data_IF_153770727156
#
_entry.id   IF_153770727156
#
_cell.length_a   1.000
_cell.length_b   1.000
_cell.length_c   1.000
_cell.angle_alpha   90.00
_cell.angle_beta   90.00
_cell.angle_gamma   90.00
#
_symmetry.space_group_name_H-M   'P 1'
#
loop_
_entity.id
_entity.type
_entity.pdbx_description
1 polymer ?
#
# COMPACT_ATOMS: atom_id res chain seq x y z
N UNK A 1 12.46 -37.27 29.93
CA UNK A 1 14.07 -35.80 29.01
C UNK A 1 13.30 -35.61 28.49
N UNK A 2 13.55 -34.27 28.34
CA UNK A 2 12.75 -33.63 27.44
C UNK A 2 13.61 -32.76 26.65
N UNK A 3 14.59 -32.63 25.70
CA UNK A 3 14.99 -32.52 24.91
C UNK A 3 14.95 -30.79 24.18
N UNK A 4 15.05 -29.35 24.90
CA UNK A 4 14.94 -28.34 24.10
C UNK A 4 15.78 -27.89 23.30
N UNK A 5 15.50 -27.87 21.83
CA UNK A 5 16.19 -27.10 20.68
C UNK A 5 16.25 -26.00 20.78
N UNK A 6 17.14 -25.43 20.79
CA UNK A 6 17.38 -23.41 21.50
C UNK A 6 17.63 -23.21 19.98
N UNK A 7 17.12 -22.81 18.94
CA UNK A 7 17.50 -22.27 17.87
C UNK A 7 17.62 -20.56 17.90
N UNK A 8 18.77 -20.35 18.24
CA UNK A 8 19.79 -19.45 18.37
C UNK A 8 20.50 -19.13 16.86
N UNK A 9 20.33 -18.83 15.52
CA UNK A 9 21.43 -18.46 14.47
C UNK A 9 21.14 -17.17 14.22
N UNK A 10 20.97 -16.55 15.11
CA UNK A 10 20.80 -14.46 14.63
C UNK A 10 22.97 -14.31 13.61
N UNK A 11 22.44 -14.31 12.32
CA UNK A 11 23.96 -14.18 11.39
C UNK A 11 24.16 -12.70 12.19
N UNK A 12 25.77 -12.30 12.14
CA UNK A 12 26.30 -11.68 12.22
C UNK A 12 25.91 -10.19 11.97
N UNK A 13 25.12 -10.71 11.04
CA UNK A 13 24.90 -9.15 9.85
C UNK A 13 23.36 -9.04 10.07
N UNK A 14 22.92 -9.21 10.49
CA UNK A 14 21.77 -9.23 11.58
C UNK A 14 21.62 -8.04 12.27
N UNK A 15 22.65 -8.58 13.72
CA UNK A 15 23.24 -8.02 14.75
C UNK A 15 23.82 -6.27 14.68
N UNK A 16 24.99 -6.54 13.43
CA UNK A 16 25.27 -5.28 12.51
C UNK A 16 24.29 -4.43 12.39
N UNK A 17 23.23 -5.02 11.48
CA UNK A 17 22.41 -3.77 11.19
C UNK A 17 21.46 -3.26 11.72
N UNK A 18 20.63 -4.57 12.91
CA UNK A 18 20.04 -3.66 14.49
C UNK A 18 21.28 -2.39 15.21
N UNK A 19 22.41 -3.12 15.11
CA UNK A 19 23.34 -2.09 16.43
C UNK A 19 23.58 -0.26 15.34
N UNK A 20 23.41 -0.68 14.08
CA UNK A 20 23.54 0.64 12.74
C UNK A 20 21.72 1.61 12.68
N UNK A 21 21.18 0.35 13.06
CA UNK A 21 19.71 1.17 13.09
C UNK A 21 19.24 1.68 14.34
N UNK A 22 19.71 1.10 15.52
CA UNK A 22 19.79 1.73 16.84
C UNK A 22 20.72 2.73 16.82
N UNK A 23 22.41 3.00 16.50
CA UNK A 23 22.53 4.11 16.21
C UNK A 23 22.20 5.49 15.27
N UNK A 24 21.54 4.88 14.44
CA UNK A 24 20.39 5.82 13.64
C UNK A 24 19.48 6.84 14.23
N UNK A 25 18.86 5.77 15.12
CA UNK A 25 17.96 5.69 15.97
C UNK A 25 18.19 6.72 17.31
N UNK A 26 19.19 6.87 17.44
CA UNK A 26 19.74 8.48 18.70
C UNK A 26 19.86 9.32 18.24
N UNK A 27 18.87 10.02 17.50
CA UNK A 27 18.69 11.64 17.20
C UNK A 27 17.82 12.17 18.31
N UNK A 28 18.15 13.39 18.62
CA UNK A 28 17.88 14.12 19.86
C UNK A 28 16.29 14.40 19.62
N UNK A 29 15.57 13.16 20.87
CA UNK A 29 14.52 14.15 21.12
C UNK A 29 14.06 15.11 21.68
N UNK A 30 12.85 16.03 20.98
CA UNK A 30 12.40 17.23 21.52
C UNK A 30 12.18 17.01 23.00
N UNK A 31 11.91 17.82 23.66
CA UNK A 31 11.71 18.14 25.14
C UNK A 31 11.06 16.75 25.94
N UNK A 32 11.52 16.65 27.11
CA UNK A 32 11.13 15.20 27.38
C UNK A 32 10.13 14.91 28.29
N UNK A 33 9.59 16.25 28.36
CA UNK A 33 8.03 16.88 29.67
C UNK A 33 7.49 17.59 29.39
N UNK A 34 7.17 17.39 28.26
CA UNK A 34 5.81 18.54 28.06
C UNK A 34 4.72 17.27 27.87
N UNK A 35 3.48 17.64 28.58
CA UNK A 35 2.50 16.59 28.42
C UNK A 35 2.37 16.68 26.64
N UNK A 36 1.55 15.72 26.25
CA UNK A 36 1.42 15.60 24.64
C UNK A 36 0.15 16.69 24.45
N UNK A 37 0.37 17.93 24.73
CA UNK A 37 -0.82 18.73 23.54
C UNK A 37 -1.10 18.23 22.37
N UNK A 38 -2.23 18.19 21.85
CA UNK A 38 -2.73 17.78 20.34
C UNK A 38 -2.05 18.46 19.40
N UNK A 39 -1.78 17.94 18.32
CA UNK A 39 -0.98 18.59 17.09
C UNK A 39 -2.09 19.78 16.51
N UNK A 40 -1.44 20.57 16.67
CA UNK A 40 -1.89 22.15 16.37
C UNK A 40 -2.42 21.71 14.64
N UNK A 41 -3.71 22.02 14.53
CA UNK A 41 -4.32 21.64 13.48
C UNK A 41 -4.35 23.08 12.46
N UNK A 42 -3.38 24.11 12.64
CA UNK A 42 -3.02 25.00 11.63
C UNK A 42 -1.33 25.42 11.98
N UNK A 43 -0.49 26.11 11.20
CA UNK A 43 0.66 26.32 11.08
C UNK A 43 1.81 24.67 10.47
N UNK A 44 0.62 24.03 10.00
CA UNK A 44 1.39 22.56 9.64
C UNK A 44 1.24 23.38 7.49
N UNK A 45 2.69 23.32 7.26
CA UNK A 45 2.50 23.65 5.57
C UNK A 45 3.73 22.68 5.00
N UNK A 46 5.00 22.12 5.70
CA UNK A 46 5.46 21.24 5.39
C UNK A 46 5.49 19.50 5.85
N UNK A 47 5.11 18.91 5.04
CA UNK A 47 4.83 17.49 5.68
C UNK A 47 5.78 16.29 4.87
N UNK A 48 6.28 16.19 5.79
CA UNK A 48 7.13 14.24 5.36
C UNK A 48 6.75 12.84 5.92
N UNK A 49 6.82 12.52 4.57
CA UNK A 49 5.92 11.16 4.99
C UNK A 49 7.28 10.01 4.75
N UNK A 50 7.46 9.14 5.39
CA UNK A 50 8.26 8.22 5.38
C UNK A 50 8.49 6.97 5.46
N UNK A 51 8.08 6.42 4.26
CA UNK A 51 7.85 5.13 4.40
C UNK A 51 8.45 4.27 3.25
N UNK A 52 10.07 3.36 3.74
CA UNK A 52 11.22 3.15 3.44
C UNK A 52 10.13 1.60 2.22
N UNK A 53 9.52 1.24 2.12
CA UNK A 53 9.18 0.29 1.07
C UNK A 53 9.74 0.41 -0.32
N UNK A 54 9.78 -0.98 -0.88
CA UNK A 54 9.77 -1.25 -2.07
C UNK A 54 8.21 -1.61 -2.86
N UNK A 55 7.48 -2.06 -2.38
CA UNK A 55 6.55 -2.40 -3.14
C UNK A 55 5.48 -1.83 -3.40
N UNK A 56 4.95 -1.87 -4.50
CA UNK A 56 3.18 -0.82 -5.13
C UNK A 56 3.08 -0.67 -4.25
N UNK A 57 1.98 -1.67 -3.44
CA UNK A 57 0.38 -1.67 -2.53
C UNK A 57 1.33 -0.75 -1.39
N UNK A 58 1.59 -1.25 -0.93
CA UNK A 58 2.18 -0.41 0.62
C UNK A 58 2.43 1.11 0.35
N UNK A 59 2.93 1.19 -0.99
CA UNK A 59 2.63 3.11 -1.64
C UNK A 59 1.89 3.42 -1.71
N UNK A 60 0.75 2.68 -2.21
CA UNK A 60 -0.70 2.76 -2.63
C UNK A 60 -2.01 2.80 -1.49
N UNK A 61 -1.29 2.14 -0.37
CA UNK A 61 -1.83 2.03 1.24
C UNK A 61 -1.46 3.77 1.76
N UNK A 62 -0.64 4.45 1.47
CA UNK A 62 -0.30 6.11 1.86
C UNK A 62 -1.38 7.06 1.42
N UNK A 63 -2.28 6.33 0.27
CA UNK A 63 -3.13 7.43 -0.40
C UNK A 63 -4.32 7.69 0.78
N UNK A 64 -4.84 6.81 1.31
CA UNK A 64 -5.43 7.83 2.40
C UNK A 64 -5.60 8.83 3.43
N UNK A 65 -3.98 8.36 3.74
CA UNK A 65 -3.47 9.65 4.56
C UNK A 65 -3.21 10.63 3.68
N UNK A 66 -2.85 10.74 2.60
CA UNK A 66 -2.46 12.06 1.82
C UNK A 66 -4.26 12.96 1.54
N UNK A 67 -5.16 11.51 1.48
CA UNK A 67 -6.46 12.29 1.38
C UNK A 67 -6.82 13.04 2.51
N UNK A 68 -6.70 12.40 3.75
CA UNK A 68 -6.69 12.65 5.13
C UNK A 68 -6.11 14.29 5.57
N UNK A 69 -4.26 14.29 4.85
CA UNK A 69 -4.05 15.38 5.00
C UNK A 69 -4.61 16.61 4.25
N UNK A 70 -4.66 16.18 2.99
CA UNK A 70 -5.51 17.06 2.45
C UNK A 70 -6.97 18.06 2.91
N UNK A 71 -7.82 17.32 3.47
CA UNK A 71 -8.72 18.03 4.44
C UNK A 71 -8.34 18.73 5.46
N UNK A 72 -7.42 17.93 6.14
CA UNK A 72 -6.80 18.95 7.94
C UNK A 72 -6.07 20.00 7.69
N UNK A 73 -5.23 19.78 6.41
CA UNK A 73 -4.10 20.33 6.20
C UNK A 73 -4.02 21.31 4.77
N UNK A 74 -5.24 21.31 4.19
CA UNK A 74 -5.47 22.03 2.84
C UNK A 74 -4.33 23.04 2.33
N UNK A 75 -3.83 23.56 2.76
CA UNK A 75 -2.85 24.49 2.41
C UNK A 75 -0.85 23.83 2.48
N UNK A 76 -1.13 22.49 2.99
CA UNK A 76 0.25 21.84 2.89
C UNK A 76 0.46 21.40 1.99
N UNK A 77 2.18 21.07 1.75
CA UNK A 77 3.11 20.73 0.57
C UNK A 77 3.27 19.05 1.42
N UNK A 78 3.03 18.08 1.05
CA UNK A 78 3.85 16.76 0.86
C UNK A 78 4.84 16.06 0.48
N UNK A 79 5.79 15.76 1.01
CA UNK A 79 7.14 15.11 0.88
C UNK A 79 6.99 13.60 1.38
N UNK A 80 7.47 12.59 0.13
CA UNK A 80 7.45 11.22 0.83
C UNK A 80 8.72 10.52 0.41
N UNK A 81 9.24 10.21 1.54
CA UNK A 81 10.44 9.32 1.18
C UNK A 81 10.10 8.08 1.00
N UNK A 82 10.73 7.11 -0.17
CA UNK A 82 10.51 5.97 0.10
C UNK A 82 11.29 5.09 -0.86
N UNK A 83 11.60 3.75 -1.14
CA UNK A 83 12.13 3.12 -2.03
C UNK A 83 11.62 2.45 -3.03
N UNK A 84 10.09 2.75 -3.53
CA UNK A 84 9.71 2.22 -4.45
C UNK A 84 9.72 3.30 -5.74
N UNK A 85 10.28 2.40 -7.00
CA UNK A 85 10.61 3.61 -8.00
C UNK A 85 9.67 3.43 -8.60
N UNK A 86 8.04 3.38 -8.51
CA UNK A 86 7.07 3.55 -8.76
C UNK A 86 6.40 4.85 -8.76
N UNK A 87 6.48 5.14 -7.28
CA UNK A 87 6.09 6.19 -6.17
C UNK A 87 5.78 7.62 -7.23
N UNK A 88 6.62 7.75 -7.61
CA UNK A 88 6.37 8.89 -8.22
C UNK A 88 5.36 8.92 -9.52
N UNK A 89 5.21 8.11 -9.76
CA UNK A 89 4.02 7.63 -10.88
C UNK A 89 2.83 7.74 -10.13
N UNK A 90 2.74 6.36 -9.50
CA UNK A 90 1.43 6.41 -8.26
C UNK A 90 1.03 7.52 -8.02
N UNK A 91 1.90 8.38 -7.40
CA UNK A 91 1.59 10.14 -6.62
C UNK A 91 1.28 11.20 -7.46
N UNK A 92 1.62 11.06 -9.15
CA UNK A 92 1.53 11.96 -9.94
C UNK A 92 0.03 12.88 -9.49
N UNK A 93 -1.05 12.51 -9.95
CA UNK A 93 -2.29 12.91 -9.56
C UNK A 93 -2.64 13.62 -8.06
N UNK A 94 -1.80 13.16 -7.13
CA UNK A 94 -2.25 14.19 -5.90
C UNK A 94 -1.32 15.62 -5.66
N UNK A 95 -2.20 16.68 -5.63
CA UNK A 95 -1.76 18.07 -6.17
C UNK A 95 -0.85 18.72 -5.42
N UNK A 96 -1.26 18.12 -3.67
CA UNK A 96 -0.50 18.22 -2.18
C UNK A 96 0.68 17.57 -2.59
N UNK A 97 1.34 16.68 -3.37
CA UNK A 97 2.77 15.60 -3.30
C UNK A 97 3.30 16.66 -3.99
N UNK A 98 4.74 17.37 -3.73
CA UNK A 98 5.56 18.17 -3.84
C UNK A 98 6.68 17.18 -4.20
N UNK A 99 7.45 16.23 -4.02
CA UNK A 99 8.11 15.90 -4.13
C UNK A 99 8.35 14.55 -3.39
N UNK A 100 8.33 13.28 -4.33
CA UNK A 100 9.14 11.62 -4.03
C UNK A 100 10.62 11.96 -3.80
N UNK A 101 11.03 11.37 -2.70
CA UNK A 101 12.44 11.42 -2.19
C UNK A 101 13.18 9.79 -2.55
N UNK A 102 13.58 9.30 -3.82
CA UNK A 102 13.73 7.96 -3.56
C UNK A 102 14.89 7.67 -2.88
N UNK A 103 14.78 6.39 -2.16
CA UNK A 103 15.94 6.05 -1.01
C UNK A 103 16.90 5.26 -1.60
N UNK A 104 18.30 5.02 -1.88
CA UNK A 104 19.12 4.49 -2.41
C UNK A 104 18.71 2.94 -1.98
N UNK A 105 18.65 2.14 -3.39
CA UNK A 105 18.39 0.76 -3.00
C UNK A 105 19.42 -0.05 -1.38
N UNK A 106 20.63 0.48 -1.69
CA UNK A 106 21.27 -0.37 -0.58
C UNK A 106 22.10 0.99 0.22
N UNK A 107 20.81 1.36 0.81
CA UNK A 107 20.87 2.56 2.42
C UNK A 107 22.55 2.81 3.09
N UNK A 108 22.67 1.43 3.58
CA UNK A 108 23.98 1.28 3.76
C UNK A 108 25.31 0.63 3.30
N UNK A 109 25.03 1.17 1.95
CA UNK A 109 25.73 0.73 0.60
C UNK A 109 26.35 2.36 0.40
N UNK A 110 25.82 3.76 0.40
CA UNK A 110 25.81 4.64 -0.32
C UNK A 110 25.41 5.89 0.68
N UNK A 111 26.76 6.07 1.75
CA UNK A 111 26.80 6.76 2.85
C UNK A 111 26.61 8.51 2.59
N UNK A 112 27.42 8.89 1.37
CA UNK A 112 27.23 10.00 0.99
C UNK A 112 26.18 10.70 0.38
N UNK A 113 25.11 9.26 -0.97
CA UNK A 113 23.94 9.69 -1.23
C UNK A 113 22.53 9.89 0.31
N UNK A 114 23.09 9.29 1.07
CA UNK A 114 22.43 9.26 2.61
C UNK A 114 22.71 10.48 2.82
N UNK A 115 24.00 10.65 3.05
CA UNK A 115 24.14 12.09 4.02
C UNK A 115 23.56 13.61 2.92
N UNK A 116 23.75 13.11 2.00
CA UNK A 116 22.98 14.48 1.12
C UNK A 116 21.54 14.45 1.25
N UNK A 117 21.04 13.50 1.10
CA UNK A 117 19.36 12.83 1.17
C UNK A 117 19.21 13.61 2.71
N UNK A 118 19.64 13.47 3.79
CA UNK A 118 19.34 13.49 5.15
C UNK A 118 19.59 14.93 5.52
N UNK A 119 20.78 15.60 4.72
CA UNK A 119 20.88 17.24 4.87
C UNK A 119 19.52 17.81 4.05
N UNK A 120 19.39 17.23 2.94
CA UNK A 120 18.32 18.06 2.08
C UNK A 120 16.92 18.12 3.02
N UNK A 121 16.78 16.74 3.72
CA UNK A 121 15.70 16.81 4.12
C UNK A 121 15.36 17.99 5.42
N UNK A 122 16.18 17.51 6.56
CA UNK A 122 16.97 18.80 7.30
C UNK A 122 16.31 20.30 7.12
N UNK A 123 16.86 20.59 6.05
CA UNK A 123 16.96 22.02 5.17
C UNK A 123 16.06 22.53 4.78
N UNK A 124 14.96 21.22 4.60
CA UNK A 124 13.69 21.27 3.98
C UNK A 124 12.63 22.00 5.01
N UNK A 125 13.22 21.89 6.70
CA UNK A 125 12.12 22.44 7.58
C UNK A 125 10.58 22.12 7.59
N UNK A 126 10.59 20.97 7.78
CA UNK A 126 9.44 20.09 8.06
C UNK A 126 8.70 20.44 9.35
N UNK A 127 7.39 21.01 9.08
CA UNK A 127 6.40 21.12 10.32
C UNK A 127 6.34 19.42 11.04
N UNK A 128 6.02 18.53 10.02
CA UNK A 128 4.99 17.35 10.44
C UNK A 128 6.01 16.57 9.64
N UNK A 129 6.11 15.07 10.42
CA UNK A 129 6.90 13.73 9.72
C UNK A 129 6.15 13.25 10.42
N UNK A 130 5.48 12.12 9.36
CA UNK A 130 4.68 11.20 9.51
C UNK A 130 5.64 9.65 9.53
N UNK A 131 5.41 8.90 10.34
CA UNK A 131 5.88 7.48 10.52
C UNK A 131 4.87 6.60 10.31
N UNK A 132 3.76 6.26 9.02
CA UNK A 132 2.56 5.23 8.51
C UNK A 132 2.19 3.92 9.09
N UNK A 133 3.97 2.95 9.37
CA UNK A 133 3.90 1.77 9.57
C UNK A 133 4.43 1.27 11.07
N UNK A 134 3.85 0.83 11.54
CA UNK A 134 3.67 -0.03 12.76
C UNK A 134 5.12 -0.56 13.11
N UNK A 135 5.16 -1.76 12.08
CA UNK A 135 6.71 -2.21 12.10
C UNK A 135 7.91 -2.06 11.65
N UNK A 136 8.11 -0.90 10.83
CA UNK A 136 9.45 -0.39 10.22
C UNK A 136 10.37 0.76 11.51
N UNK A 137 11.46 0.26 11.83
CA UNK A 137 12.08 1.32 12.33
C UNK A 137 13.55 1.85 11.84
N UNK A 138 12.83 1.49 10.17
CA UNK A 138 13.63 2.19 9.26
C UNK A 138 12.99 3.70 8.83
N UNK A 139 11.53 3.88 8.50
CA UNK A 139 10.90 4.69 8.50
C UNK A 139 10.80 5.47 10.30
N UNK A 140 10.68 4.83 11.04
CA UNK A 140 10.53 5.40 12.31
C UNK A 140 12.44 6.48 12.42
N UNK A 141 13.37 5.58 11.87
CA UNK A 141 14.88 6.25 11.80
C UNK A 141 14.81 7.18 11.11
N UNK A 142 14.19 7.36 10.13
CA UNK A 142 13.95 8.39 8.94
C UNK A 142 13.21 9.97 9.61
N UNK A 143 12.25 9.37 10.14
CA UNK A 143 11.39 10.62 10.94
C UNK A 143 12.05 11.18 11.68
N UNK A 144 12.91 10.76 12.88
CA UNK A 144 13.73 11.00 13.81
C UNK A 144 15.25 11.55 13.30
N UNK A 145 15.74 11.51 11.81
CA UNK A 145 16.35 12.29 11.28
C UNK A 145 16.18 13.31 10.45
N UNK A 146 15.18 13.11 9.93
CA UNK A 146 14.56 14.52 9.67
C UNK A 146 14.33 16.26 10.25
N UNK A 147 14.73 16.20 11.74
CA UNK A 147 14.36 17.17 12.72
C UNK A 147 13.40 17.90 12.35
N UNK A 148 12.02 17.34 12.01
CA UNK A 148 10.81 18.06 11.97
C UNK A 148 10.54 18.61 13.05
N UNK A 149 9.47 19.97 13.19
CA UNK A 149 8.87 19.90 14.59
C UNK A 149 8.45 19.37 15.48
N UNK A 150 7.12 18.82 14.67
CA UNK A 150 6.38 17.88 15.21
C UNK A 150 6.89 16.35 14.25
N UNK A 151 6.68 15.09 14.94
CA UNK A 151 6.53 13.61 14.52
C UNK A 151 5.73 12.71 15.03
N UNK A 152 4.68 12.23 13.98
CA UNK A 152 3.18 11.25 14.60
C UNK A 152 3.90 10.15 14.02
N UNK A 153 3.77 9.03 14.84
CA UNK A 153 3.25 7.17 14.40
C UNK A 153 2.69 6.71 15.16
N UNK A 154 2.59 5.02 15.12
CA UNK A 154 1.97 4.54 15.90
C UNK A 154 3.23 3.63 16.84
N UNK A 155 2.72 3.94 17.93
CA UNK A 155 4.07 2.89 19.31
C UNK A 155 3.35 1.78 18.97
N UNK A 156 4.96 1.08 19.67
CA UNK A 156 5.08 -0.19 18.87
C UNK A 156 6.59 -0.58 19.89
N UNK A 157 6.56 -1.64 21.10
CA UNK A 157 7.55 -1.95 21.69
C UNK A 157 8.55 -2.40 20.55
N UNK A 158 8.57 -2.78 19.51
CA UNK A 158 9.65 -2.94 18.55
C UNK A 158 9.99 -2.42 17.67
N UNK A 159 9.53 -0.45 18.07
CA UNK A 159 10.56 0.43 17.10
C UNK A 159 11.27 1.44 18.12
N UNK A 160 12.01 1.52 18.11
CA UNK A 160 13.18 2.50 18.67
C UNK A 160 13.06 3.88 17.78
N UNK A 161 13.16 4.53 19.07
CA UNK A 161 12.91 6.43 18.28
C UNK A 161 11.56 7.04 19.06
N UNK A 162 11.78 8.34 19.76
CA UNK A 162 10.81 8.83 20.26
C UNK A 162 10.08 9.64 19.45
N UNK A 163 8.62 10.01 19.29
CA UNK A 163 7.47 10.92 18.35
C UNK A 163 7.10 11.86 19.20
N UNK A 164 7.10 13.10 18.89
CA UNK A 164 6.38 14.01 19.69
C UNK A 164 4.77 13.81 19.77
N UNK A 165 4.01 12.72 19.18
CA UNK A 165 3.26 12.15 18.76
C UNK A 165 3.33 10.43 18.55
N UNK A 166 3.59 9.97 19.72
CA UNK A 166 3.48 8.78 19.54
C UNK A 166 1.93 7.98 20.29
N UNK A 167 1.54 7.42 19.25
CA UNK A 167 -0.16 7.19 19.22
C UNK A 167 -0.26 5.65 19.40
N UNK A 168 -0.48 4.43 20.71
CA UNK A 168 -1.14 3.55 20.94
C UNK A 168 -2.08 2.89 19.35
N UNK A 169 -1.44 1.60 19.29
CA UNK A 169 -2.07 0.83 18.19
C UNK A 169 -3.29 0.70 18.66
N UNK A 170 -4.78 0.64 17.69
CA UNK A 170 -5.68 0.30 17.96
C UNK A 170 -5.65 -1.13 18.10
N UNK A 171 -6.62 -1.63 18.67
CA UNK A 171 -7.11 -3.18 19.09
C UNK A 171 -8.13 -3.50 17.78
N UNK A 172 -9.32 -2.68 17.39
CA UNK A 172 -9.77 -3.44 16.43
C UNK A 172 -9.50 -2.28 15.23
N UNK A 173 -8.44 -2.01 14.78
CA UNK A 173 -8.44 -0.90 13.07
C UNK A 173 -7.38 -1.75 12.51
N UNK A 174 -7.91 -3.08 11.99
CA UNK A 174 -7.06 -3.91 11.51
C UNK A 174 -6.28 -3.57 9.80
N UNK A 175 -6.96 -2.83 9.08
CA UNK A 175 -6.62 -2.10 7.58
C UNK A 175 -5.33 -1.40 7.80
N UNK A 176 -3.95 -2.30 6.69
CA UNK A 176 -2.70 -1.19 7.20
C UNK A 176 -2.87 0.21 6.37
N UNK A 177 -3.71 0.71 5.35
CA UNK A 177 -4.00 1.87 5.01
C UNK A 177 -4.94 2.72 6.07
N UNK A 178 -5.60 2.19 6.76
CA UNK A 178 -6.46 3.46 7.58
C UNK A 178 -5.16 3.34 8.91
N UNK A 179 -4.01 2.89 9.15
CA UNK A 179 -3.50 2.81 10.55
C UNK A 179 -3.36 4.29 10.47
N UNK A 180 -2.66 4.49 9.84
CA UNK A 180 -1.77 5.83 9.59
C UNK A 180 -2.54 6.85 9.68
N UNK A 181 -3.97 6.86 9.40
CA UNK A 181 -4.72 8.01 9.42
C UNK A 181 -5.39 8.17 10.78
N UNK A 182 -5.69 6.98 10.83
CA UNK A 182 -6.01 6.96 12.53
C UNK A 182 -5.05 7.53 13.56
N UNK A 183 -3.48 7.38 13.40
CA UNK A 183 -2.23 8.04 13.78
C UNK A 183 -2.52 9.30 13.86
N UNK A 184 -3.13 10.12 12.66
CA UNK A 184 -2.71 11.57 12.62
C UNK A 184 -4.25 11.94 13.44
N UNK A 185 -5.19 11.54 13.24
CA UNK A 185 -6.60 11.65 13.76
C UNK A 185 -6.44 11.94 15.20
N UNK A 186 -5.95 10.55 15.54
CA UNK A 186 -5.61 10.61 17.38
C UNK A 186 -4.81 11.74 17.92
N UNK A 187 -3.37 11.65 16.97
CA UNK A 187 -2.24 13.03 17.08
C UNK A 187 -2.96 14.67 17.11
N UNK A 188 -4.16 14.71 16.47
CA UNK A 188 -5.02 16.15 16.70
C UNK A 188 -6.17 15.87 17.53
N UNK A 189 -5.88 15.19 18.41
CA UNK A 189 -6.74 15.03 19.94
C UNK A 189 -8.28 14.43 19.58
N UNK A 190 -8.49 13.78 18.10
CA UNK A 190 -9.81 12.81 17.59
C UNK A 190 -9.84 11.79 18.13
N UNK A 191 -11.02 11.27 18.74
CA UNK A 191 -11.20 9.51 18.90
C UNK A 191 -11.92 8.68 17.79
N UNK A 192 -11.29 8.97 16.70
CA UNK A 192 -11.53 8.01 15.73
C UNK A 192 -12.19 6.01 15.83
N UNK A 193 -12.85 5.80 16.02
CA UNK A 193 -13.34 4.57 15.79
C UNK A 193 -13.29 3.25 14.86
N UNK A 194 -13.62 2.40 14.69
CA UNK A 194 -13.37 1.38 13.64
C UNK A 194 -14.35 1.88 12.75
N UNK A 195 -15.67 2.61 13.15
CA UNK A 195 -17.06 3.06 12.07
C UNK A 195 -16.62 4.13 11.63
N UNK A 196 -15.48 4.51 12.41
CA UNK A 196 -15.55 6.41 11.39
C UNK A 196 -15.08 6.18 9.96
N UNK A 197 -15.40 6.69 8.83
CA UNK A 197 -15.11 7.34 7.98
C UNK A 197 -13.80 7.44 7.25
N UNK A 198 -12.82 6.66 6.57
CA UNK A 198 -11.55 7.08 6.41
C UNK A 198 -11.93 7.04 5.21
N UNK A 199 -10.60 8.04 4.20
CA UNK A 199 -10.49 8.26 2.80
C UNK A 199 -10.02 6.63 2.26
N UNK A 200 -10.51 6.43 0.89
CA UNK A 200 -10.24 5.52 0.27
C UNK A 200 -8.39 5.45 -0.09
N UNK A 201 -8.34 4.38 -0.76
CA UNK A 201 -7.33 3.98 -2.18
C UNK A 201 -8.02 4.93 -3.30
N UNK A 202 -6.62 6.21 -3.67
CA UNK A 202 -6.79 6.63 -5.11
C UNK A 202 -5.81 6.42 -5.20
N UNK A 203 -5.83 6.39 -6.89
CA UNK A 203 -5.16 6.73 -7.56
C UNK A 203 -4.64 7.78 -8.39
N UNK A 204 -6.13 8.90 -8.24
CA UNK A 204 -6.07 10.12 -9.00
C UNK A 204 -6.26 9.68 -9.93
N UNK A 205 -6.95 9.38 -10.89
CA UNK A 205 -6.57 9.35 -12.07
C UNK A 205 -7.21 10.05 -13.20
N UNK A 206 -6.71 11.51 -13.71
CA UNK A 206 -7.37 11.73 -14.74
C UNK A 206 -8.88 10.98 -15.58
N UNK A 207 -9.55 11.63 -16.01
CA UNK A 207 -10.78 11.79 -17.16
C UNK A 207 -10.03 10.88 -18.25
N UNK A 208 -8.95 12.08 -18.90
CA UNK A 208 -8.36 11.63 -20.18
C UNK A 208 -7.37 9.87 -19.98
N UNK A 209 -7.08 9.45 -18.64
CA UNK A 209 -6.22 8.60 -18.86
C UNK A 209 -7.48 7.53 -18.60
N UNK A 210 -8.94 7.75 -17.34
CA UNK A 210 -9.83 6.53 -18.06
C UNK A 210 -10.28 6.32 -18.99
N UNK A 211 -10.59 7.17 -20.29
CA UNK A 211 -10.44 7.48 -21.13
C UNK A 211 -9.86 6.47 -22.25
N UNK A 212 -8.40 6.77 -21.76
CA UNK A 212 -7.08 5.75 -22.46
C UNK A 212 -7.55 4.47 -22.71
N UNK A 213 -7.80 4.15 -21.41
CA UNK A 213 -7.80 3.17 -20.40
C UNK A 213 -8.82 2.27 -21.10
N UNK A 214 -10.30 2.74 -21.37
CA UNK A 214 -11.51 2.41 -22.16
C UNK A 214 -11.45 1.89 -23.34
N UNK A 215 -10.67 2.93 -24.34
CA UNK A 215 -10.09 2.63 -25.38
C UNK A 215 -9.15 1.58 -25.85
N UNK A 216 -8.32 1.22 -24.41
CA UNK A 216 -7.07 0.05 -24.97
C UNK A 216 -8.09 -1.36 -24.54
N UNK A 217 -9.27 -1.27 -23.78
CA UNK A 217 -9.62 -2.39 -23.35
C UNK A 217 -10.68 -2.77 -24.37
N UNK A 218 -11.77 -2.05 -24.88
CA UNK A 218 -12.46 -1.69 -25.97
C UNK A 218 -11.57 -2.74 -27.19
N UNK A 219 -10.72 -1.91 -27.75
CA UNK A 219 -9.46 -2.46 -28.45
C UNK A 219 -8.97 -4.09 -28.08
N UNK A 220 -9.03 -4.71 -27.20
CA UNK A 220 -8.81 -6.12 -26.84
C UNK A 220 -9.85 -6.96 -26.46
N UNK A 221 -11.35 -6.73 -26.42
CA UNK A 221 -11.74 -6.83 -26.50
C UNK A 221 -13.63 -7.07 -27.29
N UNK A 222 -13.34 -5.62 -27.97
CA UNK A 222 -14.60 -5.41 -28.30
C UNK A 222 -15.84 -4.32 -27.44
N UNK A 223 -15.80 -3.41 -28.27
CA UNK A 223 -16.72 -2.33 -27.28
C UNK A 223 -17.76 -2.26 -26.93
N UNK A 224 -18.12 -3.50 -26.90
CA UNK A 224 -19.61 -3.56 -26.11
C UNK A 224 -19.98 -4.79 -25.15
N UNK A 225 -18.39 -5.49 -25.07
CA UNK A 225 -18.17 -6.74 -24.05
C UNK A 225 -18.39 -6.07 -22.41
N UNK A 226 -18.86 -6.39 -21.42
CA UNK A 226 -18.25 -6.49 -20.02
C UNK A 226 -17.01 -7.08 -19.82
N UNK A 227 -16.15 -7.20 -19.15
CA UNK A 227 -15.09 -7.69 -19.03
C UNK A 227 -14.78 -7.63 -17.29
N UNK A 228 -13.97 -9.09 -17.06
CA UNK A 228 -13.52 -9.13 -15.96
C UNK A 228 -11.96 -9.19 -16.03
N UNK A 229 -10.96 -9.10 -15.59
CA UNK A 229 -9.59 -8.57 -15.53
C UNK A 229 -9.04 -9.97 -14.34
N UNK A 230 -8.00 -10.33 -15.07
CA UNK A 230 -7.64 -11.37 -14.15
C UNK A 230 -6.19 -11.09 -14.33
N UNK A 231 -5.28 -10.89 -13.01
CA UNK A 231 -4.07 -11.13 -12.18
C UNK A 231 -3.42 -12.15 -11.61
N UNK A 232 -3.06 -13.29 -11.98
CA UNK A 232 -2.71 -14.33 -11.82
C UNK A 232 -1.54 -14.42 -11.20
N UNK A 233 -0.42 -13.91 -11.31
CA UNK A 233 0.73 -13.55 -10.83
C UNK A 233 0.75 -12.61 -9.18
N UNK A 234 1.34 -13.32 -8.27
CA UNK A 234 1.82 -13.22 -6.95
C UNK A 234 2.96 -13.62 -6.48
N UNK A 235 3.75 -12.94 -5.68
CA UNK A 235 4.93 -13.50 -4.80
C UNK A 235 5.13 -14.85 -3.69
N UNK A 236 5.41 -15.84 -4.12
CA UNK A 236 6.33 -16.29 -2.86
C UNK A 236 4.75 -17.76 -2.90
N UNK A 237 4.81 -17.85 -1.41
CA UNK A 237 3.38 -18.33 -0.72
C UNK A 237 2.00 -18.05 -0.80
N UNK A 238 2.04 -16.81 -1.43
CA UNK A 238 0.96 -15.92 -2.22
C UNK A 238 0.09 -16.74 -3.32
N UNK A 239 1.03 -17.25 -4.29
CA UNK A 239 0.61 -17.67 -5.48
C UNK A 239 0.39 -19.09 -5.35
N UNK A 240 -1.04 -18.81 -6.96
CA UNK A 240 -2.00 -20.29 -6.79
C UNK A 240 -1.05 -20.62 -8.11
N UNK A 241 -1.11 -21.90 -8.56
CA UNK A 241 -0.45 -22.97 -9.21
C UNK A 241 -1.55 -22.45 -10.42
N UNK A 242 -0.88 -22.64 -11.68
CA UNK A 242 -1.51 -22.63 -13.03
C UNK A 242 -3.24 -23.29 -12.74
N UNK A 243 -2.99 -24.70 -12.54
CA UNK A 243 -3.75 -25.57 -12.65
C UNK A 243 -5.61 -25.41 -11.39
N UNK A 244 -4.80 -24.31 -10.64
CA UNK A 244 -5.95 -23.87 -9.37
C UNK A 244 -6.89 -22.97 -10.25
N UNK A 245 -5.77 -21.80 -11.10
CA UNK A 245 -6.73 -20.66 -11.79
C UNK A 245 -7.84 -21.62 -13.00
N UNK A 246 -6.98 -22.55 -13.84
CA UNK A 246 -7.88 -23.01 -14.13
C UNK A 246 -9.40 -23.23 -14.07
N UNK A 247 -9.16 -23.96 -12.65
CA UNK A 247 -10.41 -24.44 -12.26
C UNK A 247 -11.33 -23.75 -11.62
N UNK A 248 -11.12 -22.45 -11.60
CA UNK A 248 -11.45 -21.11 -10.83
C UNK A 248 -12.12 -20.36 -11.97
N UNK A 249 -11.46 -20.47 -13.21
CA UNK A 249 -11.63 -20.13 -14.78
C UNK A 249 -12.62 -20.39 -14.92
N UNK A 250 -12.89 -21.18 -14.99
CA UNK A 250 -13.94 -22.45 -15.65
C UNK A 250 -15.39 -21.89 -14.86
N UNK A 251 -15.37 -22.13 -13.82
CA UNK A 251 -16.37 -21.78 -12.84
C UNK A 251 -16.65 -20.48 -12.81
N UNK A 252 -15.70 -19.37 -12.64
CA UNK A 252 -16.05 -17.87 -13.37
C UNK A 252 -16.71 -17.54 -14.37
N UNK A 253 -16.05 -17.96 -15.51
CA UNK A 253 -16.72 -17.81 -17.23
C UNK A 253 -17.99 -18.52 -16.90
N UNK A 254 -18.76 -19.25 -16.38
CA UNK A 254 -19.72 -19.99 -16.37
C UNK A 254 -20.67 -19.33 -15.98
N UNK A 255 -20.45 -18.54 -14.46
CA UNK A 255 -21.52 -17.52 -14.20
C UNK A 255 -21.13 -16.31 -14.59
N UNK A 256 -20.18 -15.66 -15.09
CA UNK A 256 -20.50 -14.51 -16.42
C UNK A 256 -20.30 -14.88 -17.91
N UNK A 257 -21.35 -15.59 -18.08
CA UNK A 257 -21.04 -15.79 -19.90
C UNK A 257 -21.08 -14.70 -20.52
N UNK A 258 -21.47 -13.32 -20.04
CA UNK A 258 -21.75 -12.21 -20.81
C UNK A 258 -20.13 -11.37 -21.25
N UNK A 259 -19.29 -11.74 -20.16
CA UNK A 259 -18.14 -11.14 -19.73
C UNK A 259 -16.59 -11.64 -20.51
N UNK A 260 -15.88 -10.95 -21.72
CA UNK A 260 -14.55 -11.34 -21.01
C UNK A 260 -13.99 -10.99 -20.57
N UNK A 261 -12.54 -12.29 -20.22
CA UNK A 261 -11.57 -12.75 -19.71
C UNK A 261 -10.39 -11.64 -19.76
N UNK A 262 -9.96 -11.18 -19.32
CA UNK A 262 -8.64 -10.64 -19.70
C UNK A 262 -7.50 -10.77 -18.93
N UNK A 263 -6.56 -11.29 -19.14
CA UNK A 263 -5.60 -11.62 -18.69
C UNK A 263 -4.52 -10.45 -18.19
N UNK A 264 -4.59 -9.43 -17.41
CA UNK A 264 -3.15 -8.89 -16.69
C UNK A 264 -1.53 -9.15 -16.88
N UNK A 265 -0.90 -8.88 -17.78
CA UNK A 265 0.72 -9.68 -17.39
C UNK A 265 1.20 -8.99 -16.17
N UNK A 266 1.86 -9.80 -15.42
CA UNK A 266 3.34 -9.03 -14.75
C UNK A 266 4.34 -8.12 -15.59
N UNK A 267 4.86 -7.77 -14.53
CA UNK A 267 5.93 -6.85 -15.34
C UNK A 267 7.18 -7.27 -16.23
N UNK A 268 7.36 -8.45 -15.53
CA UNK A 268 8.24 -9.70 -16.35
C UNK A 268 7.84 -9.52 -17.82
N UNK A 269 6.46 -10.12 -18.03
CA UNK A 269 5.63 -10.44 -18.81
C UNK A 269 5.48 -12.15 -18.88
N UNK A 270 5.12 -12.45 -19.69
CA UNK A 270 4.38 -14.05 -19.89
C UNK A 270 3.14 -14.02 -19.12
N UNK A 271 2.75 -15.13 -19.78
CA UNK A 271 1.19 -15.23 -19.18
C UNK A 271 1.38 -16.70 -17.89
N UNK A 272 0.15 -16.61 -16.99
CA UNK A 272 0.45 -17.64 -16.18
C UNK A 272 -0.91 -18.92 -16.65
N UNK A 273 -1.78 -17.85 -17.79
CA UNK A 273 -2.76 -18.56 -17.95
C UNK A 273 -2.97 -19.38 -19.36
N UNK A 274 -1.65 -19.30 -19.76
CA UNK A 274 -1.47 -19.69 -21.15
C UNK A 274 -1.82 -19.46 -22.39
N UNK A 275 -1.39 -18.13 -22.65
CA UNK A 275 -2.10 -17.14 -23.99
C UNK A 275 -3.88 -17.61 -24.27
N UNK A 276 -4.53 -18.28 -23.08
CA UNK A 276 -5.88 -18.11 -23.73
C UNK A 276 -6.85 -16.94 -23.72
N UNK A 277 -6.45 -16.01 -23.46
CA UNK A 277 -7.24 -14.61 -22.79
C UNK A 277 -6.37 -13.61 -23.72
N UNK A 278 -6.82 -13.04 -24.03
CA UNK A 278 -6.12 -11.52 -24.56
C UNK A 278 -5.81 -10.80 -23.35
N UNK A 279 -4.87 -9.88 -23.37
CA UNK A 279 -3.96 -10.18 -22.42
C UNK A 279 -3.17 -8.71 -22.68
N UNK A 280 -3.29 -8.14 -21.73
CA UNK A 280 -2.63 -6.33 -21.16
C UNK A 280 -1.35 -6.72 -20.76
N UNK A 281 -0.45 -5.93 -20.85
CA UNK A 281 1.10 -5.42 -20.27
C UNK A 281 1.00 -4.29 -20.26
N UNK A 282 1.74 -3.76 -19.19
CA UNK A 282 2.02 -2.09 -18.86
C UNK A 282 2.96 -2.38 -17.87
N UNK A 283 4.33 -2.01 -18.14
CA UNK A 283 5.44 -1.85 -17.03
C UNK A 283 4.75 -0.23 -16.40
N UNK A 284 3.91 0.62 -16.94
CA UNK A 284 3.79 1.90 -16.10
C UNK A 284 2.29 1.46 -15.43
N UNK A 285 2.30 2.10 -13.99
CA UNK A 285 1.05 1.57 -12.71
C UNK A 285 0.38 2.08 -13.35
N UNK A 286 -0.14 3.76 -13.66
CA UNK A 286 -0.96 4.57 -13.82
C UNK A 286 -1.77 4.12 -15.17
N UNK A 287 -0.97 3.59 -16.12
CA UNK A 287 -1.24 3.13 -17.21
C UNK A 287 -2.38 2.06 -17.21
N UNK A 288 -1.89 1.09 -16.04
CA UNK A 288 -2.22 -0.47 -15.74
C UNK A 288 -3.69 0.08 -15.38
N UNK A 289 -3.54 0.92 -14.19
CA UNK A 289 -4.82 1.64 -13.13
C UNK A 289 -5.98 1.71 -13.74
N UNK A 290 -5.39 2.45 -15.08
CA UNK A 290 -6.45 3.43 -16.26
C UNK A 290 -7.32 2.30 -16.97
N UNK A 291 -6.69 1.59 -17.45
CA UNK A 291 -7.38 -0.01 -17.94
C UNK A 291 -7.62 -0.43 -16.80
N UNK A 292 -7.95 -1.04 -15.32
CA UNK A 292 -7.95 -1.56 -14.75
C UNK A 292 -9.11 -0.91 -13.85
N UNK A 293 -9.42 0.55 -14.31
CA UNK A 293 -10.50 1.16 -14.30
C UNK A 293 -11.98 1.33 -14.38
N UNK A 294 -11.47 0.38 -15.90
CA UNK A 294 -12.84 0.18 -16.98
C UNK A 294 -13.44 -1.10 -16.67
N UNK A 295 -12.90 -2.37 -15.62
CA UNK A 295 -13.12 -3.44 -15.78
C UNK A 295 -14.70 -3.37 -14.65
N UNK A 296 -15.21 -4.35 -15.07
CA UNK A 296 -16.29 -4.76 -14.22
C UNK A 296 -16.29 -5.51 -13.38
N UNK A 297 -15.09 -6.28 -13.11
CA UNK A 297 -14.55 -6.72 -12.16
C UNK A 297 -13.12 -7.35 -12.31
N UNK A 298 -12.05 -6.71 -11.22
CA UNK A 298 -10.92 -7.42 -11.15
C UNK A 298 -10.63 -8.12 -10.54
N UNK A 299 -10.22 -9.65 -10.75
CA UNK A 299 -9.99 -10.89 -9.75
C UNK A 299 -8.14 -10.86 -9.71
N UNK A 300 -7.54 -10.61 -8.51
CA UNK A 300 -6.12 -11.53 -8.37
C UNK A 300 -5.92 -12.07 -6.57
N UNK A 301 -5.00 -12.47 -6.53
CA UNK A 301 -3.98 -13.19 -5.31
C UNK A 301 -3.82 -11.59 -4.89
N UNK A 302 -3.54 -11.56 -3.51
CA UNK A 302 -2.95 -10.52 -2.59
C UNK A 302 -1.74 -10.01 -2.82
N UNK A 303 -1.52 -9.04 -3.70
CA UNK A 303 -0.40 -8.64 -4.30
C UNK A 303 -0.88 -6.82 -4.13
N UNK A 304 0.54 -5.85 -5.10
CA UNK A 304 0.52 -4.90 -5.52
C UNK A 304 -0.98 -4.27 -6.35
N UNK A 305 -1.01 -5.16 -7.20
CA UNK A 305 -1.87 -4.93 -8.24
C UNK A 305 -3.48 -5.09 -8.02
N UNK A 306 -3.56 -5.77 -6.80
CA UNK A 306 -4.63 -5.86 -6.42
C UNK A 306 -5.06 -4.34 -5.52
N UNK A 307 -4.13 -3.91 -4.53
CA UNK A 307 -3.95 -2.38 -4.11
C UNK A 307 -4.24 -1.87 -5.55
N UNK A 308 -3.78 -1.71 -5.93
CA UNK A 308 -3.97 -0.52 -7.51
C UNK A 308 -5.15 -0.72 -8.08
N UNK A 309 -5.79 -1.92 -8.49
CA UNK A 309 -6.61 -2.20 -8.82
C UNK A 309 -8.12 -0.98 -7.58
N UNK A 310 -8.00 -1.52 -6.46
CA UNK A 310 -9.07 -0.92 -5.86
C UNK A 310 -8.26 0.76 -5.58
N UNK A 311 -7.65 1.41 -5.00
CA UNK A 311 -6.37 2.49 -6.01
C UNK A 311 -7.39 3.33 -7.15
N UNK A 312 -7.66 1.97 -8.56
CA UNK A 312 -8.24 2.74 -9.60
C UNK A 312 -10.11 2.93 -9.52
N UNK A 313 -10.46 2.35 -8.74
CA UNK A 313 -12.33 2.30 -8.21
C UNK A 313 -12.36 1.86 -8.65
N UNK A 314 -11.95 0.29 -9.15
CA UNK A 314 -12.37 -0.97 -9.98
C UNK A 314 -13.15 -1.80 -8.85
N UNK A 315 -14.32 -2.97 -9.05
CA UNK A 315 -14.94 -3.83 -8.41
C UNK A 315 -13.91 -4.49 -8.23
N UNK A 316 -13.08 -5.35 -7.11
CA UNK A 316 -12.13 -6.24 -7.04
C UNK A 316 -12.52 -7.45 -5.81
N UNK A 317 -12.06 -8.19 -6.77
CA UNK A 317 -12.00 -9.31 -5.26
C UNK A 317 -10.37 -9.90 -5.15
N UNK A 318 -10.24 -9.78 -3.93
CA UNK A 318 -8.82 -10.00 -3.45
C UNK A 318 -8.98 -11.66 -3.34
N UNK A 319 -8.01 -12.10 -3.35
CA UNK A 319 -7.63 -13.65 -3.33
C UNK A 319 -6.61 -14.01 -2.04
N UNK A 320 -7.23 -14.88 -1.01
CA UNK A 320 -5.91 -14.55 0.38
C UNK A 320 -5.75 -15.96 0.29
N UNK A 321 -4.34 -16.80 0.23
CA UNK A 321 -3.84 -18.03 0.50
C UNK A 321 -2.58 -18.11 1.84
N UNK A 322 -2.01 -16.53 2.08
CA UNK A 322 -0.63 -17.01 3.60
C UNK A 322 -1.08 -15.57 3.70
N UNK A 323 -1.59 -14.45 3.56
CA UNK A 323 -1.71 -12.86 4.01
C UNK A 323 -2.70 -13.19 5.37
N UNK A 324 -2.40 -12.42 6.66
CA UNK A 324 -3.70 -11.77 7.58
C UNK A 324 -4.68 -11.13 6.26
N UNK A 325 -5.92 -11.48 6.26
CA UNK A 325 -6.80 -11.24 5.43
C UNK A 325 -7.41 -9.55 6.06
N UNK A 326 -7.40 -9.61 7.45
CA UNK A 326 -7.93 -8.37 8.03
C UNK A 326 -7.01 -7.18 8.04
N UNK A 327 -5.82 -7.09 7.60
CA UNK A 327 -4.72 -6.15 7.65
C UNK A 327 -4.72 -6.15 6.17
N UNK A 328 -4.78 -7.22 5.33
CA UNK A 328 -4.46 -6.78 3.85
C UNK A 328 -5.72 -6.54 2.64
N UNK A 329 -6.84 -6.79 2.83
CA UNK A 329 -8.18 -7.11 2.91
C UNK A 329 -8.73 -5.77 1.55
N UNK A 330 -9.41 -5.84 0.85
CA UNK A 330 -9.25 -5.17 -0.51
C UNK A 330 -10.21 -3.58 0.44
N UNK A 331 -9.70 -3.04 -0.19
CA UNK A 331 -10.33 -1.41 0.32
C UNK A 331 -11.04 -0.62 -0.68
N UNK A 332 -11.96 -0.47 -0.15
CA UNK A 332 -13.25 0.23 -1.18
C UNK A 332 -14.68 -0.39 -1.30
N UNK A 333 -15.40 0.59 -2.10
CA UNK A 333 -16.74 0.02 -2.66
C UNK A 333 -16.85 -1.22 -3.33
N UNK A 334 -17.48 -1.85 -3.83
CA UNK A 334 -17.72 -2.96 -4.29
C UNK A 334 -16.36 -3.65 -4.55
N UNK A 335 -16.28 -4.31 -3.08
CA UNK A 335 -15.18 -5.38 -2.67
C UNK A 335 -15.45 -6.66 -2.16
N UNK A 336 -15.08 -7.68 -2.19
CA UNK A 336 -14.61 -9.06 -2.19
C UNK A 336 -13.28 -9.13 -1.16
N UNK A 337 -13.16 -10.11 -0.43
CA UNK A 337 -11.62 -10.36 -0.06
C UNK A 337 -12.10 -12.28 0.60
N UNK A 338 -11.64 -12.81 -0.53
CA UNK A 338 -12.00 -14.40 -0.19
C UNK A 338 -10.88 -15.58 0.42
N UNK A 339 -11.30 -16.00 1.35
CA UNK A 339 -9.92 -17.32 2.24
C UNK A 339 -10.08 -18.04 1.21
N UNK A 340 -9.00 -18.51 0.48
CA UNK A 340 -8.90 -19.29 -0.39
C UNK A 340 -7.72 -20.93 0.10
N UNK A 341 -7.77 -20.80 1.79
CA UNK A 341 -6.84 -21.61 2.21
C UNK A 341 -7.98 -22.68 2.43
N UNK A 342 -7.09 -23.74 1.75
CA UNK A 342 -7.67 -25.33 1.94
C UNK A 342 -9.11 -25.52 0.87
N UNK A 343 -9.70 -24.29 0.50
CA UNK A 343 -10.79 -24.09 -0.30
C UNK A 343 -10.31 -24.87 -1.63
N UNK A 344 -11.54 -25.19 -2.30
CA UNK A 344 -11.32 -25.96 -3.85
C UNK A 344 -11.76 -24.52 -4.34
N UNK A 345 -11.14 -24.36 -5.92
CA UNK A 345 -11.12 -23.34 -6.53
C UNK A 345 -12.39 -22.97 -7.26
N UNK A 346 -13.17 -23.98 -7.38
CA UNK A 346 -14.54 -23.96 -8.10
C UNK A 346 -15.48 -23.40 -6.83
N UNK A 347 -15.46 -23.79 -5.95
CA UNK A 347 -16.19 -23.08 -4.39
C UNK A 347 -15.72 -21.22 -4.17
N UNK A 348 -14.57 -21.36 -4.40
CA UNK A 348 -13.84 -19.76 -4.56
C UNK A 348 -14.77 -19.10 -5.71
N UNK A 349 -14.32 -19.09 -6.75
CA UNK A 349 -15.30 -18.94 -7.76
C UNK A 349 -16.83 -18.40 -7.92
N UNK A 350 -17.10 -19.57 -7.02
CA UNK A 350 -18.57 -19.21 -7.27
C UNK A 350 -18.67 -18.56 -5.71
N UNK A 351 -18.49 -18.28 -4.88
CA UNK A 351 -18.50 -17.23 -3.73
C UNK A 351 -17.85 -15.83 -4.13
N UNK A 352 -16.97 -15.52 -4.88
CA UNK A 352 -16.75 -14.42 -6.20
C UNK A 352 -18.00 -13.87 -6.86
N UNK A 353 -18.44 -15.11 -7.54
CA UNK A 353 -19.58 -14.69 -9.13
C UNK A 353 -20.52 -14.24 -8.30
N UNK A 354 -21.34 -14.98 -6.73
CA UNK A 354 -22.38 -14.62 -5.77
C UNK A 354 -22.15 -13.17 -5.20
N UNK A 355 -21.18 -12.61 -4.87
CA UNK A 355 -20.52 -11.50 -4.35
C UNK A 355 -20.98 -10.21 -5.59
N UNK A 356 -20.68 -10.51 -6.58
CA UNK A 356 -20.64 -9.48 -7.86
C UNK A 356 -21.80 -9.39 -8.42
N UNK A 357 -22.41 -10.87 -8.68
CA UNK A 357 -23.63 -10.89 -9.73
C UNK A 357 -24.82 -9.86 -8.98
N UNK A 358 -25.08 -9.46 -8.06
CA UNK A 358 -25.98 -8.87 -7.37
C UNK A 358 -25.97 -7.17 -7.68
N UNK A 359 -25.55 -6.81 -8.99
CA UNK A 359 -24.98 -5.25 -9.14
C UNK A 359 -25.10 -4.58 -11.13
#
# INVERSE_FOLDING_TARGET
MTTQIRHSNSSPTKNLRRRIVRWFSRGRSGNENAPSLPLPASGIYRILICRATKTLGETLLLTPLLGEIEQRFPGAEVDVLTRCAAAPELLAGWFNVGCVHLLPERMFGAPVVMARLLRGLRAAHYDLAIDPYLFSNTDRALVARSQSRFSVGLDSERKSGRLTHAVAAPENLEHAGKLPVFALRRALGEMPDAAADYPLLDLRLSDAERAAGAQALANLTGAARRTIGVYAHATGVKSFARGWWDEFLVVLAARFPQHAIVEILPASGGSLLGDRYPAFFSSRPRRLGALVANLDLFVSGDCGVMHLASASGAPTAGLFVASDINGWNVYGPRRGSFDARGEPPAQIAAQVASAFDAG
#
